data_IF_536184668764
#
_entry.id   IF_536184668764
#
_cell.length_a   1.000
_cell.length_b   1.000
_cell.length_c   1.000
_cell.angle_alpha   90.00
_cell.angle_beta   90.00
_cell.angle_gamma   90.00
#
_symmetry.space_group_name_H-M   'P 1'
#
loop_
_entity.id
_entity.type
_entity.pdbx_description
1 polymer ?
#
# COMPACT_ATOMS: atom_id res chain seq x y z
N UNK A 1 -11.50 18.50 -13.08
CA UNK A 1 -11.54 19.16 -11.92
C UNK A 1 -9.99 20.23 -11.14
N UNK A 2 -9.66 21.35 -11.09
CA UNK A 2 -8.58 21.36 -10.77
C UNK A 2 -8.18 21.12 -9.31
N UNK A 3 -6.81 20.57 -9.12
CA UNK A 3 -6.60 19.74 -8.19
C UNK A 3 -6.64 20.30 -6.78
N UNK A 4 -6.80 20.11 -5.61
CA UNK A 4 -6.90 20.63 -4.46
C UNK A 4 -6.32 19.35 -3.35
N UNK A 5 -5.65 20.59 -2.53
CA UNK A 5 -5.43 19.47 -1.13
C UNK A 5 -6.64 18.98 -0.83
N UNK A 6 -6.63 17.58 -0.27
CA UNK A 6 -7.86 16.74 0.34
C UNK A 6 -7.54 17.38 2.00
N UNK A 7 -9.07 17.35 2.89
CA UNK A 7 -9.61 17.86 3.70
C UNK A 7 -9.88 16.80 4.46
N UNK A 8 -10.00 16.79 5.48
CA UNK A 8 -10.55 15.97 6.48
C UNK A 8 -12.20 15.39 6.01
N UNK A 9 -12.99 16.48 6.04
CA UNK A 9 -14.16 16.01 5.90
C UNK A 9 -14.52 15.77 4.79
N UNK A 10 -13.59 14.97 3.57
CA UNK A 10 -13.46 14.75 2.02
C UNK A 10 -13.40 12.77 2.08
N UNK A 11 -13.14 12.64 3.33
CA UNK A 11 -13.11 11.10 3.72
C UNK A 11 -13.97 10.84 4.72
N UNK A 12 -15.10 11.89 5.21
CA UNK A 12 -16.07 11.33 6.06
C UNK A 12 -16.53 9.95 6.19
N UNK A 13 -17.31 10.45 4.64
CA UNK A 13 -17.81 9.29 3.66
C UNK A 13 -17.18 8.17 4.02
N UNK A 14 -16.20 7.68 4.10
CA UNK A 14 -15.74 6.56 4.01
C UNK A 14 -15.98 5.59 4.97
N UNK A 15 -16.10 6.23 6.85
CA UNK A 15 -16.33 6.09 7.57
C UNK A 15 -18.00 5.26 7.67
N UNK A 16 -17.85 3.99 8.46
CA UNK A 16 -16.63 3.64 9.28
C UNK A 16 -16.06 2.68 8.70
N UNK A 17 -16.45 2.52 7.54
CA UNK A 17 -15.78 0.95 6.57
C UNK A 17 -13.99 1.29 6.19
N UNK A 18 -13.77 2.55 6.20
CA UNK A 18 -12.50 2.91 6.51
C UNK A 18 -11.82 4.08 7.18
N UNK A 19 -11.08 4.20 7.74
CA UNK A 19 -10.66 5.04 8.45
C UNK A 19 -9.03 5.71 7.99
N UNK A 20 -9.28 6.93 7.85
CA UNK A 20 -7.62 7.36 7.91
C UNK A 20 -7.53 8.06 8.82
N UNK A 21 -6.04 8.28 8.78
CA UNK A 21 -4.98 9.36 9.76
C UNK A 21 -4.45 10.19 8.62
N UNK A 22 -4.58 11.86 8.68
CA UNK A 22 -3.61 12.56 7.27
C UNK A 22 -2.23 13.28 8.54
N UNK A 23 -1.14 13.61 7.44
CA UNK A 23 -0.42 14.05 8.48
C UNK A 23 0.01 14.98 7.33
N UNK A 24 0.12 16.02 7.39
CA UNK A 24 0.38 17.33 6.61
C UNK A 24 2.22 17.62 6.01
N UNK A 25 2.05 18.30 5.40
CA UNK A 25 3.53 19.17 5.15
C UNK A 25 3.66 19.78 6.31
N UNK A 26 4.76 20.66 6.64
CA UNK A 26 4.61 21.59 7.14
C UNK A 26 4.08 23.08 6.91
N UNK A 27 3.71 23.30 5.93
CA UNK A 27 3.41 24.22 4.98
C UNK A 27 2.26 23.51 4.00
N UNK A 28 0.92 23.10 4.55
CA UNK A 28 -0.31 22.62 3.50
C UNK A 28 -0.25 22.55 2.22
N UNK A 29 -0.14 24.01 1.98
CA UNK A 29 -0.20 24.64 0.30
C UNK A 29 1.21 24.10 -0.22
N UNK A 30 2.33 23.72 0.17
CA UNK A 30 3.46 23.32 -0.27
C UNK A 30 2.72 21.46 -1.03
N UNK A 31 1.85 20.70 -0.58
CA UNK A 31 1.78 19.68 -1.26
C UNK A 31 1.50 19.46 -2.78
N UNK A 32 2.61 18.30 -3.37
CA UNK A 32 2.69 18.34 -4.56
C UNK A 32 2.54 16.55 -5.07
N UNK A 33 2.57 16.26 -3.94
CA UNK A 33 2.39 14.48 -3.55
C UNK A 33 1.32 14.07 -2.59
N UNK A 34 1.15 12.60 -3.03
CA UNK A 34 0.34 12.11 -1.82
C UNK A 34 1.26 11.02 -1.56
N UNK A 35 1.53 10.30 0.01
CA UNK A 35 2.16 8.89 0.26
C UNK A 35 1.33 8.34 1.07
N UNK A 36 0.15 7.28 0.66
CA UNK A 36 -0.60 6.15 1.04
C UNK A 36 -0.12 5.15 2.12
N UNK A 37 -0.10 4.78 2.93
CA UNK A 37 0.95 4.07 3.75
C UNK A 37 -0.19 3.17 4.54
N UNK A 38 0.03 1.52 4.45
CA UNK A 38 -0.72 0.72 5.07
C UNK A 38 0.47 0.15 5.98
N UNK A 39 -0.34 -0.39 7.12
CA UNK A 39 0.32 -0.89 8.23
C UNK A 39 0.72 -2.32 7.66
N UNK A 40 1.22 -3.07 8.84
CA UNK A 40 1.16 -5.05 8.74
C UNK A 40 0.33 -5.05 9.59
N UNK A 41 -0.28 -6.47 9.76
CA UNK A 41 -0.89 -7.38 10.27
C UNK A 41 -0.75 -6.97 11.84
N UNK A 42 -2.40 -6.79 12.16
CA UNK A 42 -1.97 -6.92 14.30
C UNK A 42 -1.32 -5.15 14.26
N UNK A 43 -1.72 -4.46 13.44
CA UNK A 43 -0.74 -2.77 13.40
C UNK A 43 -2.16 -2.30 13.79
N UNK A 44 -2.30 -0.86 13.17
CA UNK A 44 -3.24 0.29 12.95
C UNK A 44 -2.59 1.57 12.15
N UNK A 45 -3.63 2.40 11.95
CA UNK A 45 -2.99 3.76 11.56
C UNK A 45 -2.30 4.51 11.77
N UNK A 46 -2.63 4.43 13.21
CA UNK A 46 -1.90 5.01 14.05
C UNK A 46 -0.77 5.35 14.07
N UNK A 47 0.19 3.57 14.02
CA UNK A 47 1.48 3.72 14.02
C UNK A 47 2.19 4.34 12.74
N UNK A 48 1.68 4.36 11.46
CA UNK A 48 2.17 4.14 10.95
C UNK A 48 1.97 6.13 9.76
N UNK A 49 1.10 7.06 10.64
CA UNK A 49 0.63 8.39 10.35
C UNK A 49 1.99 8.87 11.30
N UNK A 50 2.61 7.85 12.80
CA UNK A 50 3.69 8.88 13.39
C UNK A 50 4.79 8.24 12.74
N UNK A 51 5.12 7.11 11.88
CA UNK A 51 6.14 6.73 11.40
C UNK A 51 6.18 8.20 9.46
N UNK A 52 5.22 8.66 9.60
CA UNK A 52 4.99 9.06 8.56
C UNK A 52 5.62 10.85 8.55
N UNK A 53 4.73 10.82 9.77
CA UNK A 53 5.47 12.84 10.94
C UNK A 53 6.68 12.16 11.26
N UNK A 54 7.92 11.02 11.29
CA UNK A 54 9.14 11.13 11.36
C UNK A 54 9.73 11.35 10.50
N UNK A 55 9.66 10.71 9.24
CA UNK A 55 10.10 10.84 8.08
C UNK A 55 10.19 12.16 7.49
N UNK A 56 8.81 12.90 7.31
CA UNK A 56 8.39 14.08 7.00
C UNK A 56 9.24 14.57 5.53
N UNK A 57 8.27 13.75 4.94
CA UNK A 57 8.91 14.52 3.51
C UNK A 57 8.40 15.66 3.08
N UNK A 58 9.24 16.22 2.48
CA UNK A 58 8.36 17.57 1.93
C UNK A 58 7.26 17.63 0.86
N UNK A 59 6.62 18.46 0.99
CA UNK A 59 5.48 18.78 -0.02
C UNK A 59 4.80 17.49 -0.02
N UNK A 60 4.59 16.59 0.87
CA UNK A 60 3.52 15.60 0.66
C UNK A 60 2.55 14.98 2.04
N UNK A 61 1.62 15.26 1.46
CA UNK A 61 0.62 14.57 2.43
C UNK A 61 0.30 13.24 2.38
N UNK A 62 1.20 12.95 3.67
CA UNK A 62 0.57 11.22 4.08
C UNK A 62 -0.95 11.14 4.70
N UNK A 63 -1.45 9.86 3.97
CA UNK A 63 -2.80 9.54 4.44
C UNK A 63 -2.25 8.02 4.66
N UNK A 64 -2.74 7.50 6.46
CA UNK A 64 -2.23 6.26 6.87
C UNK A 64 -3.89 5.64 7.14
N UNK A 65 -3.73 4.39 6.84
CA UNK A 65 -5.35 3.97 6.06
C UNK A 65 -5.27 2.81 7.15
N UNK A 66 -6.04 2.56 7.87
CA UNK A 66 -6.34 1.23 8.79
C UNK A 66 -6.87 0.30 8.36
N UNK A 67 -6.33 -1.01 8.05
CA UNK A 67 -6.50 -1.97 8.33
C UNK A 67 -8.41 -2.14 8.00
N UNK A 68 -9.03 -3.23 7.13
CA UNK A 68 -10.41 -2.99 6.75
C UNK A 68 -11.15 -4.22 7.91
N UNK A 69 -10.97 -4.60 8.73
CA UNK A 69 -11.00 -6.03 9.34
C UNK A 69 -10.21 -6.06 10.80
N UNK A 70 -10.84 -5.82 11.63
CA UNK A 70 -10.21 -6.05 13.55
C UNK A 70 -9.84 -7.52 13.49
N UNK A 71 -8.42 -7.48 14.20
CA UNK A 71 -7.74 -8.77 14.40
C UNK A 71 -8.18 -9.11 15.53
N UNK A 72 -8.81 -10.61 15.52
CA UNK A 72 -9.23 -10.75 16.79
C UNK A 72 -7.75 -11.22 17.96
N UNK A 73 -7.94 -10.44 19.22
CA UNK A 73 -6.66 -10.69 20.13
C UNK A 73 -6.27 -12.00 20.36
N UNK A 74 -7.12 -12.97 20.62
CA UNK A 74 -6.73 -14.54 20.71
C UNK A 74 -5.98 -15.42 19.66
N UNK A 75 -5.24 -14.12 18.22
CA UNK A 75 -4.55 -14.82 17.42
C UNK A 75 -2.97 -13.94 17.27
N UNK A 76 -3.10 -12.90 18.60
CA UNK A 76 -2.04 -12.33 18.77
C UNK A 76 -1.32 -12.77 20.10
N UNK A 77 -2.04 -13.76 20.74
CA UNK A 77 -1.29 -14.09 22.13
C UNK A 77 -1.90 -13.57 23.01
N UNK A 78 -2.45 -12.88 22.99
CA UNK A 78 -2.96 -11.68 24.09
C UNK A 78 -3.62 -12.08 25.07
N UNK A 79 -3.44 -12.21 26.23
CA UNK A 79 -4.53 -13.12 26.93
C UNK A 79 -5.44 -12.15 27.50
N UNK A 80 -6.89 -12.19 27.56
CA UNK A 80 -7.67 -11.50 28.63
C UNK A 80 -8.42 -10.24 28.10
N UNK A 81 -8.16 -10.24 26.52
CA UNK A 81 -9.13 -8.80 26.23
C UNK A 81 -10.69 -9.29 25.80
N UNK A 82 -11.11 -8.72 27.06
CA UNK A 82 -12.80 -8.97 27.42
C UNK A 82 -13.72 -8.60 26.12
N UNK A 83 -14.26 -9.59 26.04
CA UNK A 83 -15.22 -9.33 24.64
C UNK A 83 -15.73 -8.17 24.54
N UNK A 84 -15.33 -7.16 23.78
CA UNK A 84 -15.99 -5.53 24.05
C UNK A 84 -15.07 -4.81 23.72
N UNK A 85 -13.94 -5.11 24.30
CA UNK A 85 -13.00 -3.51 23.97
C UNK A 85 -12.94 -3.10 22.43
N UNK A 86 -12.79 -1.75 22.21
CA UNK A 86 -12.52 -1.58 21.22
C UNK A 86 -10.91 -2.49 20.44
N UNK A 87 -10.90 -3.26 19.66
CA UNK A 87 -9.52 -3.16 19.24
C UNK A 87 -8.74 -2.35 18.77
N UNK A 88 -7.31 -2.21 18.58
CA UNK A 88 -6.46 -1.65 18.17
C UNK A 88 -5.49 -2.23 16.97
N UNK A 89 -6.52 -3.20 16.60
CA UNK A 89 -5.03 -4.40 15.95
C UNK A 89 -6.22 -5.15 14.91
N UNK A 90 -5.71 -4.85 13.59
CA UNK A 90 -6.07 -4.98 12.13
C UNK A 90 -5.49 -5.46 11.63
N UNK A 91 -6.14 -6.02 10.56
CA UNK A 91 -5.59 -6.77 9.05
C UNK A 91 -6.30 -6.48 7.34
N UNK A 92 -5.57 -6.79 6.08
CA UNK A 92 -6.10 -6.48 5.11
C UNK A 92 -7.02 -7.27 4.46
N UNK A 93 -7.16 -8.70 4.92
CA UNK A 93 -7.26 -9.81 4.15
C UNK A 93 -8.89 -9.73 4.36
N UNK A 94 -9.19 -10.49 3.30
CA UNK A 94 -10.73 -10.86 3.26
C UNK A 94 -11.10 -11.87 3.95
N UNK A 95 -10.28 -12.85 4.54
CA UNK A 95 -10.03 -13.82 5.56
C UNK A 95 -9.28 -14.21 6.25
N UNK A 96 -9.06 -14.34 7.65
CA UNK A 96 -8.20 -15.07 8.72
C UNK A 96 -7.97 -17.06 8.03
N UNK A 97 -7.72 -16.93 7.02
CA UNK A 97 -7.22 -18.19 6.81
C UNK A 97 -5.98 -18.73 7.69
N UNK A 98 -5.89 -19.60 8.50
CA UNK A 98 -4.51 -20.35 8.63
C UNK A 98 -4.38 -21.40 7.66
N UNK A 99 -2.62 -21.58 7.04
CA UNK A 99 -2.25 -22.40 6.52
C UNK A 99 -2.55 -24.08 7.27
N UNK A 100 -2.92 -25.06 6.54
CA UNK A 100 -3.26 -26.38 7.04
C UNK A 100 -2.05 -26.92 7.64
N UNK A 101 -0.86 -26.91 7.13
CA UNK A 101 0.57 -27.55 7.16
C UNK A 101 1.21 -26.94 8.02
N UNK A 102 1.28 -25.97 8.07
CA UNK A 102 2.05 -24.75 9.13
C UNK A 102 1.28 -24.03 10.54
N UNK A 103 -0.11 -23.93 10.05
CA UNK A 103 -0.81 -23.78 11.19
C UNK A 103 -0.43 -21.68 11.57
N UNK A 104 0.34 -21.36 10.74
CA UNK A 104 0.37 -19.68 9.96
C UNK A 104 -0.54 -19.55 9.81
N UNK A 105 -1.07 -17.84 9.51
CA UNK A 105 -1.79 -17.08 8.40
C UNK A 105 -1.21 -17.10 7.26
N UNK A 106 -2.11 -17.57 6.26
CA UNK A 106 -2.29 -17.38 5.18
C UNK A 106 -1.20 -16.23 4.02
N UNK A 107 -0.34 -15.92 3.94
CA UNK A 107 0.03 -14.85 3.23
C UNK A 107 -0.94 -14.00 2.13
N UNK A 108 -1.53 -14.93 1.20
CA UNK A 108 -2.49 -14.29 0.17
C UNK A 108 -3.58 -14.73 0.48
N UNK A 109 -4.36 -14.17 1.56
CA UNK A 109 -5.74 -14.04 2.63
C UNK A 109 -7.09 -13.84 1.19
N UNK A 110 -6.33 -13.19 0.36
CA UNK A 110 -7.28 -12.15 -0.64
C UNK A 110 -7.47 -10.21 -0.07
N UNK A 111 -7.82 -10.09 -1.35
CA UNK A 111 -7.53 -8.70 -0.62
C UNK A 111 -8.93 -7.34 -1.60
N UNK A 112 -9.76 -8.05 -2.02
CA UNK A 112 -10.50 -7.93 -2.95
C UNK A 112 -11.62 -6.65 -2.51
N UNK A 113 -11.96 -7.21 -0.71
CA UNK A 113 -12.34 -5.70 0.22
C UNK A 113 -11.47 -4.60 0.39
N UNK A 114 -10.39 -4.95 0.81
CA UNK A 114 -9.21 -3.73 0.66
C UNK A 114 -9.08 -3.07 -0.20
N UNK A 115 -9.01 -3.61 -1.34
CA UNK A 115 -8.64 -2.81 -3.39
C UNK A 115 -10.39 -2.44 -3.61
N UNK A 116 -11.78 -2.63 -3.19
CA UNK A 116 -12.60 -1.80 -3.44
C UNK A 116 -12.73 -0.29 -2.25
N UNK A 117 -12.19 -0.62 -1.77
CA UNK A 117 -12.19 0.59 -0.50
C UNK A 117 -10.85 1.01 -0.30
N UNK A 118 -10.07 0.81 -1.01
CA UNK A 118 -8.81 1.46 -0.77
C UNK A 118 -8.19 2.37 -2.30
N UNK A 119 -9.16 1.56 -3.30
CA UNK A 119 -8.41 1.63 -4.86
C UNK A 119 -9.32 2.60 -5.05
N UNK A 120 -10.85 1.89 -5.21
CA UNK A 120 -12.49 2.57 -5.72
C UNK A 120 -12.86 3.76 -4.68
N UNK A 121 -12.83 3.70 -3.54
CA UNK A 121 -13.62 4.69 -2.91
C UNK A 121 -12.15 5.92 -2.39
N UNK A 122 -10.97 5.32 -1.68
CA UNK A 122 -10.05 6.50 -1.53
C UNK A 122 -9.19 7.20 -2.77
N UNK A 123 -8.93 5.96 -3.50
CA UNK A 123 -7.81 6.52 -4.39
C UNK A 123 -8.72 7.23 -5.25
N UNK A 124 -9.63 6.12 -6.63
CA UNK A 124 -10.09 6.88 -7.48
C UNK A 124 -11.64 7.83 -7.18
N UNK A 125 -12.60 7.39 -5.87
CA UNK A 125 -13.59 8.34 -5.77
C UNK A 125 -13.17 9.60 -5.11
N UNK A 126 -12.04 9.37 -4.08
CA UNK A 126 -11.63 10.54 -3.06
C UNK A 126 -10.54 11.52 -3.81
N UNK A 127 -9.42 11.44 -3.91
CA UNK A 127 -8.31 11.57 -4.52
C UNK A 127 -8.25 11.48 -5.83
N UNK A 128 -8.68 11.43 -6.61
CA UNK A 128 -8.76 11.26 -8.29
C UNK A 128 -9.78 12.38 -8.77
N UNK A 129 -11.21 11.73 -7.73
CA UNK A 129 -12.74 11.91 -8.52
C UNK A 129 -12.68 13.50 -7.72
N UNK A 130 -12.68 13.48 -6.58
CA UNK A 130 -13.18 14.94 -5.57
C UNK A 130 -12.02 15.66 -5.57
N UNK A 131 -10.72 15.07 -5.41
CA UNK A 131 -9.89 16.16 -5.11
C UNK A 131 -8.65 16.18 -5.99
N UNK A 132 -9.12 15.61 -7.25
CA UNK A 132 -8.26 15.87 -8.29
C UNK A 132 -7.06 15.60 -9.12
N UNK A 133 -6.83 14.98 -8.65
CA UNK A 133 -5.30 14.49 -8.26
C UNK A 133 -5.48 13.40 -9.44
N UNK A 134 -3.94 12.72 -9.80
CA UNK A 134 -3.67 12.11 -10.71
C UNK A 134 -3.34 11.11 -10.03
N UNK A 135 -3.19 9.34 -9.97
CA UNK A 135 -2.43 8.55 -9.79
C UNK A 135 -0.85 8.39 -9.82
N UNK A 136 -0.55 8.85 -10.56
CA UNK A 136 0.86 9.53 -10.61
C UNK A 136 1.71 10.45 -9.89
N UNK A 137 0.58 11.03 -9.22
CA UNK A 137 0.92 11.98 -8.04
C UNK A 137 1.41 11.31 -6.37
N UNK A 138 0.44 9.95 -6.44
CA UNK A 138 0.06 9.08 -4.71
C UNK A 138 1.40 7.74 -4.86
N UNK A 139 2.32 7.72 -3.90
CA UNK A 139 2.85 6.75 -3.45
C UNK A 139 2.07 6.01 -2.75
N UNK A 140 2.62 4.90 -2.59
CA UNK A 140 2.30 3.49 -1.99
C UNK A 140 3.33 3.23 -1.03
N UNK A 141 3.39 3.25 0.56
CA UNK A 141 4.17 2.55 1.32
C UNK A 141 3.21 1.20 2.14
N UNK A 142 3.62 0.24 2.02
CA UNK A 142 3.10 -0.75 3.64
C UNK A 142 4.32 -1.56 3.65
N UNK A 143 4.09 -2.40 4.87
CA UNK A 143 4.47 -3.21 5.94
C UNK A 143 3.97 -4.66 5.61
N UNK A 144 4.53 -5.40 5.88
CA UNK A 144 4.08 -6.91 5.92
C UNK A 144 3.01 -7.47 4.94
N UNK A 145 1.75 -7.42 5.55
CA UNK A 145 0.61 -7.65 4.59
C UNK A 145 0.18 -6.48 4.12
N UNK A 146 0.66 -5.23 4.44
CA UNK A 146 0.31 -4.05 3.90
C UNK A 146 0.94 -3.66 3.07
N UNK A 147 2.33 -4.33 2.69
CA UNK A 147 3.40 -4.36 2.03
C UNK A 147 2.89 -4.73 0.32
N UNK A 148 1.59 -5.80 0.99
CA UNK A 148 1.52 -6.67 -0.68
C UNK A 148 0.67 -6.21 -1.11
N UNK A 149 -0.67 -5.60 -0.02
CA UNK A 149 -1.43 -4.44 -0.12
C UNK A 149 -1.08 -3.85 -1.61
N UNK A 150 -0.20 -2.91 -1.28
CA UNK A 150 0.83 -1.81 -1.91
C UNK A 150 0.89 -2.55 -3.61
N UNK A 151 1.84 -3.06 -3.45
CA UNK A 151 1.97 -4.13 -4.70
C UNK A 151 0.74 -4.93 -5.23
N UNK A 152 0.09 -5.42 -4.96
CA UNK A 152 -1.62 -5.84 -5.08
C UNK A 152 -2.23 -4.90 -6.04
N UNK A 153 -2.53 -3.19 -5.31
CA UNK A 153 -2.70 -2.12 -5.79
C UNK A 153 -2.04 -1.39 -6.78
N UNK A 154 -0.78 -1.68 -6.80
CA UNK A 154 -0.14 -1.28 -8.65
C UNK A 154 0.04 -2.18 -9.65
N UNK A 155 -0.39 -3.47 -9.11
CA UNK A 155 -0.31 -4.54 -10.08
C UNK A 155 -1.63 -3.82 -11.20
N UNK A 156 -2.62 -3.45 -10.27
CA UNK A 156 -3.62 -3.40 -11.38
C UNK A 156 -3.75 -1.85 -12.27
N UNK A 157 -2.55 -1.06 -12.07
CA UNK A 157 -2.43 -0.19 -12.72
C UNK A 157 -1.73 -0.57 -14.16
N UNK A 158 -2.16 -0.99 -15.20
CA UNK A 158 -1.31 -1.22 -15.99
C UNK A 158 -1.86 -0.28 -17.38
N UNK A 159 -1.07 0.09 -18.76
CA UNK A 159 -1.65 0.44 -19.84
C UNK A 159 -2.81 -0.57 -20.25
N UNK A 160 -3.85 -0.06 -21.13
CA UNK A 160 -5.27 -0.66 -21.78
C UNK A 160 -4.54 -1.03 -22.95
N UNK A 161 -4.43 -2.42 -23.30
CA UNK A 161 -4.36 -2.75 -25.20
C UNK A 161 -5.06 -1.90 -25.56
N UNK A 162 -4.58 -1.64 -26.50
CA UNK A 162 -5.69 -1.10 -27.47
C UNK A 162 -6.39 -1.96 -27.75
N UNK A 163 -8.07 -1.97 -27.44
CA UNK A 163 -9.15 -2.72 -27.92
C UNK A 163 -10.01 -1.11 -28.83
N UNK A 164 -9.37 -1.62 -30.05
CA UNK A 164 -10.20 -0.59 -30.82
C UNK A 164 -11.68 -0.94 -30.66
N UNK A 165 -12.89 -0.27 -29.80
CA UNK A 165 -13.77 -0.08 -30.28
C UNK A 165 -14.65 0.44 -28.52
N UNK A 166 -13.82 0.97 -27.87
CA UNK A 166 -14.53 1.50 -26.32
C UNK A 166 -15.16 2.54 -26.17
N UNK A 167 -16.32 3.22 -26.03
CA UNK A 167 -16.63 4.36 -26.19
C UNK A 167 -16.58 4.97 -24.71
N UNK A 168 -15.99 6.66 -25.60
CA UNK A 168 -16.21 7.42 -23.94
C UNK A 168 -16.57 7.57 -22.76
N UNK A 169 -16.28 7.64 -21.74
CA UNK A 169 -17.15 7.94 -20.65
C UNK A 169 -16.57 7.60 -19.24
N UNK A 170 -15.10 6.81 -19.22
CA UNK A 170 -14.79 6.70 -18.05
C UNK A 170 -13.53 7.25 -18.17
N UNK A 171 -13.12 8.47 -17.05
CA UNK A 171 -11.92 9.11 -16.93
C UNK A 171 -10.88 7.74 -16.41
N UNK A 172 -10.04 7.79 -17.64
CA UNK A 172 -9.21 6.58 -17.09
C UNK A 172 -8.29 6.92 -15.84
N UNK A 173 -8.33 5.65 -15.34
CA UNK A 173 -6.84 5.48 -13.77
C UNK A 173 -5.68 5.94 -15.07
N UNK A 174 -4.95 6.68 -14.04
CA UNK A 174 -3.75 6.99 -14.79
C UNK A 174 -3.07 5.50 -14.53
N UNK A 175 -2.21 5.67 -15.55
CA UNK A 175 -1.36 3.92 -16.24
C UNK A 175 -0.52 3.43 -14.84
N UNK A 176 -0.13 4.22 -13.99
CA UNK A 176 0.94 3.99 -12.82
C UNK A 176 0.35 4.87 -11.60
N UNK A 177 0.69 4.38 -10.43
CA UNK A 177 1.39 5.18 -9.33
C UNK A 177 3.07 5.94 -9.41
N UNK A 178 2.68 6.52 -8.81
CA UNK A 178 4.56 7.45 -8.62
C UNK A 178 5.19 6.31 -7.88
N UNK A 179 5.47 5.25 -7.45
CA UNK A 179 5.96 4.36 -7.04
C UNK A 179 5.19 3.83 -5.74
N UNK A 180 5.95 2.37 -5.45
CA UNK A 180 5.40 1.95 -4.12
C UNK A 180 6.76 1.40 -3.36
N UNK A 181 6.50 1.10 -2.31
CA UNK A 181 7.59 0.88 -1.35
C UNK A 181 6.84 -0.66 -0.55
N UNK A 182 7.27 -1.52 -0.38
CA UNK A 182 6.78 -2.89 0.13
C UNK A 182 8.08 -3.18 1.02
N UNK A 183 7.90 -3.29 2.88
CA UNK A 183 8.73 -3.93 3.34
C UNK A 183 8.28 -5.38 3.97
N UNK A 184 8.85 -6.47 3.53
CA UNK A 184 8.64 -7.70 3.75
C UNK A 184 6.82 -8.36 3.42
N UNK A 185 6.42 -7.72 2.69
CA UNK A 185 5.38 -8.35 1.35
C UNK A 185 5.38 -8.14 0.33
N UNK A 186 5.15 -9.81 -0.14
CA UNK A 186 4.96 -10.03 -1.25
C UNK A 186 3.88 -9.57 -2.14
N UNK A 187 3.83 -9.78 -4.16
CA UNK A 187 2.84 -9.59 -4.71
C UNK A 187 2.19 -10.75 -4.64
N UNK A 188 0.56 -10.22 -4.07
CA UNK A 188 -0.46 -11.37 -3.82
C UNK A 188 -0.87 -12.30 -5.17
N UNK A 189 -0.88 -13.16 -5.39
CA UNK A 189 -1.54 -13.82 -6.47
C UNK A 189 -2.74 -13.73 -7.12
N UNK A 190 -3.68 -13.27 -5.77
CA UNK A 190 -5.29 -12.72 -5.63
C UNK A 190 -5.01 -11.70 -6.45
N UNK A 191 -4.29 -10.80 -6.13
CA UNK A 191 -4.28 -9.05 -7.16
C UNK A 191 -4.16 -9.31 -8.32
N UNK A 192 -3.05 -10.45 -8.87
CA UNK A 192 -3.00 -10.12 -10.60
C UNK A 192 -3.88 -10.03 -11.11
N UNK A 193 -3.59 -9.53 -12.02
CA UNK A 193 -4.86 -9.62 -12.82
C UNK A 193 -4.88 -11.01 -14.27
N UNK A 194 -6.28 -11.98 -14.65
CA UNK A 194 -6.20 -12.49 -15.14
C UNK A 194 -5.47 -12.72 -16.46
N UNK A 195 -5.54 -11.70 -17.16
CA UNK A 195 -5.20 -11.71 -19.08
C UNK A 195 -4.10 -12.55 -18.75
N UNK A 196 -3.80 -13.30 -19.49
CA UNK A 196 -2.45 -13.47 -20.15
C UNK A 196 -1.78 -12.89 -20.81
N UNK A 197 -2.62 -11.79 -21.62
CA UNK A 197 -1.65 -11.13 -22.76
C UNK A 197 -1.67 -9.70 -21.99
N UNK A 198 -1.47 -9.32 -20.82
CA UNK A 198 -1.51 -7.97 -20.39
C UNK A 198 -0.23 -6.91 -20.46
N UNK A 199 -0.08 -6.14 -20.45
CA UNK A 199 1.26 -5.17 -20.42
C UNK A 199 1.82 -5.33 -18.88
N UNK A 200 3.15 -5.49 -18.66
CA UNK A 200 3.42 -5.26 -17.52
C UNK A 200 2.73 -3.89 -16.55
N UNK A 201 2.69 -4.05 -15.42
CA UNK A 201 2.24 -2.67 -14.74
C UNK A 201 3.74 -1.72 -14.59
N UNK A 202 2.95 -0.19 -14.59
CA UNK A 202 4.59 0.63 -14.90
C UNK A 202 4.70 1.34 -13.97
N UNK A 203 4.08 1.26 -12.75
CA UNK A 203 4.17 1.85 -11.22
C UNK A 203 5.65 1.37 -10.73
N UNK A 204 6.74 2.16 -10.79
CA UNK A 204 7.89 1.49 -9.90
C UNK A 204 8.10 1.34 -8.33
N UNK A 205 8.60 0.07 -8.37
CA UNK A 205 8.23 -0.21 -7.29
C UNK A 205 9.56 -0.42 -6.45
N UNK A 206 10.05 -0.33 -5.33
CA UNK A 206 10.83 -1.21 -4.28
C UNK A 206 10.56 -1.72 -3.14
N UNK A 207 11.32 -3.18 -3.32
CA UNK A 207 10.99 -4.64 -2.24
C UNK A 207 11.94 -4.27 -1.40
N UNK A 208 11.67 -4.44 0.22
CA UNK A 208 12.67 -4.39 1.05
C UNK A 208 12.49 -5.59 2.06
N UNK A 209 13.56 -6.32 2.22
CA UNK A 209 13.48 -7.62 3.06
C UNK A 209 14.65 -8.08 3.72
N UNK A 210 14.26 -8.69 5.09
CA UNK A 210 15.77 -9.54 5.59
C UNK A 210 16.44 -10.42 4.71
N UNK A 211 17.80 -10.61 5.40
CA UNK A 211 18.20 -11.94 4.35
C UNK A 211 17.51 -12.92 4.66
N UNK A 212 17.01 -13.54 5.51
CA UNK A 212 15.98 -14.68 5.69
C UNK A 212 14.55 -14.85 5.64
N UNK A 213 13.85 -13.61 5.08
CA UNK A 213 12.72 -13.69 4.45
C UNK A 213 12.43 -14.65 3.88
N UNK A 214 11.06 -15.12 4.26
CA UNK A 214 10.33 -16.09 3.65
C UNK A 214 9.46 -16.30 2.23
N UNK A 215 8.88 -15.30 2.75
CA UNK A 215 7.88 -14.38 1.47
C UNK A 215 8.56 -13.88 0.67
N UNK A 216 9.68 -13.04 0.54
CA UNK A 216 10.61 -12.69 -0.48
C UNK A 216 11.46 -13.59 -1.05
N UNK A 217 11.31 -14.51 -1.59
CA UNK A 217 12.39 -15.79 -2.34
C UNK A 217 12.39 -15.74 -3.26
N UNK A 218 13.25 -16.32 -4.00
CA UNK A 218 13.83 -16.29 -6.11
C UNK A 218 12.15 -16.10 -6.50
N UNK A 219 11.66 -17.01 -6.24
CA UNK A 219 10.16 -17.09 -6.69
C UNK A 219 9.18 -15.52 -6.67
N UNK A 220 9.31 -15.15 -5.55
CA UNK A 220 8.56 -14.06 -5.65
C UNK A 220 9.53 -12.63 -6.07
N UNK A 221 10.09 -12.51 -6.40
CA UNK A 221 11.16 -11.57 -6.78
C UNK A 221 10.85 -12.17 -8.35
N UNK A 222 10.53 -12.94 -8.88
CA UNK A 222 11.06 -13.91 -10.24
C UNK A 222 9.59 -12.96 -10.61
N UNK A 223 8.75 -13.65 -9.61
CA UNK A 223 6.92 -12.82 -9.93
C UNK A 223 7.05 -11.59 -10.06
N UNK A 224 7.77 -10.40 -9.13
CA UNK A 224 7.50 -9.06 -9.38
C UNK A 224 8.66 -8.77 -10.56
N UNK A 225 9.35 -8.98 -11.36
CA UNK A 225 10.13 -8.61 -12.64
C UNK A 225 9.53 -9.03 -13.46
N UNK A 226 8.37 -10.34 -13.45
CA UNK A 226 7.39 -10.65 -14.45
C UNK A 226 6.00 -10.08 -14.47
N UNK A 227 5.54 -9.34 -13.17
CA UNK A 227 4.44 -8.31 -13.15
C UNK A 227 5.12 -6.52 -13.55
N UNK A 228 6.15 -5.71 -13.44
CA UNK A 228 6.40 -4.62 -13.16
C UNK A 228 7.84 -4.24 -14.19
N UNK A 229 7.39 -3.11 -14.36
CA UNK A 229 8.41 -2.76 -15.60
C UNK A 229 9.89 -2.31 -14.63
N UNK A 230 9.63 -1.74 -13.66
CA UNK A 230 10.73 -1.52 -12.85
C UNK A 230 10.80 -1.57 -11.15
N UNK A 231 11.72 -2.77 -10.99
CA UNK A 231 11.70 -3.21 -9.95
C UNK A 231 13.14 -3.55 -9.05
N UNK A 232 12.88 -2.44 -7.81
CA UNK A 232 14.15 -2.50 -7.07
C UNK A 232 13.83 -3.19 -5.67
N UNK A 233 15.21 -4.30 -5.59
CA UNK A 233 15.35 -5.20 -4.52
C UNK A 233 16.64 -4.53 -3.30
N UNK A 234 16.14 -4.40 -1.93
CA UNK A 234 16.72 -4.13 -1.69
C UNK A 234 16.99 -5.33 -0.26
N UNK A 235 18.27 -6.16 -0.06
CA UNK A 235 18.27 -7.43 1.00
C UNK A 235 18.67 -6.69 2.57
N UNK A 236 18.57 -6.65 3.03
CA UNK A 236 19.11 -6.10 4.21
C UNK A 236 19.83 -7.22 5.18
N UNK A 237 20.81 -6.71 5.70
CA UNK A 237 21.88 -7.57 6.19
C UNK A 237 21.22 -8.16 7.58
N UNK A 238 20.20 -7.68 8.37
CA UNK A 238 19.25 -7.83 9.45
C UNK A 238 18.74 -9.24 8.83
N UNK A 239 18.19 -10.33 9.94
CA UNK A 239 17.67 -11.54 9.30
C UNK A 239 16.01 -11.39 9.04
N UNK A 240 15.51 -10.45 9.89
CA UNK A 240 14.54 -10.31 9.50
C UNK A 240 13.52 -9.34 8.78
N UNK A 241 12.22 -9.41 8.30
CA UNK A 241 11.76 -8.33 7.86
C UNK A 241 10.87 -7.07 8.04
N UNK A 242 11.15 -6.64 9.46
CA UNK A 242 10.98 -5.64 10.60
C UNK A 242 10.62 -4.17 9.52
N UNK A 243 10.37 -3.27 10.29
CA UNK A 243 11.01 -1.53 10.05
C UNK A 243 12.40 -1.58 10.07
N UNK A 244 12.59 -0.66 9.12
CA UNK A 244 13.95 -0.01 9.04
C UNK A 244 14.54 0.18 10.88
N UNK A 245 15.45 0.03 11.49
CA UNK A 245 15.83 0.43 12.72
C UNK A 245 17.34 1.21 12.88
N UNK A 246 17.70 1.63 11.62
CA UNK A 246 18.91 2.04 11.71
C UNK A 246 19.09 2.80 10.19
N UNK A 247 19.76 4.19 10.03
CA UNK A 247 20.15 4.56 8.89
C UNK A 247 20.50 3.97 7.16
N UNK A 248 21.44 2.76 7.12
CA UNK A 248 22.13 1.99 6.56
C UNK A 248 20.06 1.62 5.82
N UNK A 249 19.60 0.75 6.55
CA UNK A 249 18.07 0.09 6.20
C UNK A 249 17.26 1.07 5.56
N UNK A 250 17.00 2.33 6.65
CA UNK A 250 16.26 3.69 5.84
C UNK A 250 16.85 4.24 4.54
N UNK A 251 17.83 4.27 4.22
CA UNK A 251 18.26 4.91 3.60
C UNK A 251 18.10 4.64 1.80
N UNK A 252 18.07 3.50 1.34
CA UNK A 252 17.22 3.23 0.06
C UNK A 252 15.83 3.59 -0.16
N UNK A 253 15.07 3.44 1.02
CA UNK A 253 13.45 4.25 1.12
C UNK A 253 13.80 5.62 0.28
N UNK A 254 14.45 6.57 1.06
CA UNK A 254 14.44 7.55 1.41
C UNK A 254 14.87 8.15 0.12
N UNK A 255 16.16 6.90 -0.67
CA UNK A 255 16.22 7.34 -1.79
C UNK A 255 15.20 7.48 -3.51
N UNK A 256 14.69 6.29 -3.31
CA UNK A 256 13.61 5.79 -3.90
C UNK A 256 12.33 7.08 -3.78
N UNK A 257 11.89 7.93 -2.27
CA UNK A 257 11.07 8.75 -2.21
C UNK A 257 11.64 9.83 -2.98
N UNK A 258 12.91 10.19 -2.70
CA UNK A 258 13.82 11.60 -3.33
C UNK A 258 13.61 11.87 -4.73
N UNK A 259 13.88 10.59 -5.26
CA UNK A 259 13.81 10.05 -6.66
C UNK A 259 12.68 9.98 -7.43
N UNK A 260 11.50 9.30 -6.72
CA UNK A 260 9.62 9.46 -7.22
C UNK A 260 9.73 11.03 -7.28
N UNK A 261 9.75 11.80 -6.17
CA UNK A 261 9.40 13.29 -5.75
C UNK A 261 10.08 14.26 -7.02
N UNK A 262 11.78 14.01 -7.10
CA UNK A 262 12.10 14.95 -8.14
C UNK A 262 11.54 15.03 -9.32
N UNK A 263 10.65 13.72 -9.69
CA UNK A 263 10.64 13.32 -11.27
C UNK A 263 9.59 14.61 -11.84
N UNK A 264 10.21 15.25 -12.21
CA UNK A 264 9.10 16.12 -13.14
C UNK A 264 9.55 16.48 -14.63
#
# INVERSE_FOLDING_TARGET
MPTRIPKPEDFTYLEPSLNVSMVFPEIPETTTSILVLFHGLGDSEASFAKFAKNINLPGVLAISVRGISPLPPALLGLPGSEAGQPTSHFHWGDDLTLSSDTGDLEPDPGFSKAEELVLGKLIQGTLVGKCGWETNDILLFGFGQGGSLALGLSSKLRKAEELVGVTEGNRELGLAFKGAVSIGGQLPSSMIPSSSARSKAGTPVLVCHGRNSELLDSEAIELLNREFVDVREVKWMKADDSMPRNRHEMLPIMQFFAERLRAW
#
